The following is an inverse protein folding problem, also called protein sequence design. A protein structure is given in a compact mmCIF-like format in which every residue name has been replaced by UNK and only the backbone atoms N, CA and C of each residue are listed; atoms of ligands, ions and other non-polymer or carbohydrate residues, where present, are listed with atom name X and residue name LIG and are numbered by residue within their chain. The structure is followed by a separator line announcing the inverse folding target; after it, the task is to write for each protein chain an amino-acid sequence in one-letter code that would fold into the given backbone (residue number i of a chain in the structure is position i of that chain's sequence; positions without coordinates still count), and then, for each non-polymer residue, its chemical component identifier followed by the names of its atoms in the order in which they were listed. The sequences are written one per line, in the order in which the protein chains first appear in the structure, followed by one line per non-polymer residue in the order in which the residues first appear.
data_IF_303625409425
#
_entry.id   IF_303625409425
#
_cell.length_a   1.000
_cell.length_b   1.000
_cell.length_c   1.000
_cell.angle_alpha   90.00
_cell.angle_beta   90.00
_cell.angle_gamma   90.00
#
_symmetry.space_group_name_H-M   'P 1'
#
loop_
_entity.id
_entity.type
_entity.pdbx_description
1 polymer ?
#
# COMPACT_ATOMS: atom_id res chain seq x y z
N UNK A 1 12.74 18.31 -14.22
CA UNK A 1 12.52 18.34 -12.56
C UNK A 1 12.12 19.22 -11.63
N UNK A 2 12.78 20.13 -11.29
CA UNK A 2 11.78 21.28 -10.21
C UNK A 2 10.84 21.44 -10.91
N UNK A 3 10.20 21.71 -12.42
CA UNK A 3 8.87 22.20 -12.81
C UNK A 3 7.78 21.31 -12.46
N UNK A 4 8.18 20.28 -12.90
CA UNK A 4 7.33 18.83 -12.25
C UNK A 4 6.56 18.68 -11.17
N UNK A 5 7.63 19.06 -10.17
CA UNK A 5 7.33 19.14 -8.78
C UNK A 5 6.57 19.89 -8.42
N UNK A 6 6.83 21.11 -8.57
CA UNK A 6 6.12 22.56 -8.40
C UNK A 6 4.56 22.58 -9.12
N UNK A 7 4.36 21.72 -10.12
CA UNK A 7 3.24 21.81 -11.01
C UNK A 7 2.26 20.75 -10.21
N UNK A 8 3.00 19.78 -9.69
CA UNK A 8 2.35 18.37 -8.51
C UNK A 8 1.73 18.98 -7.16
N UNK A 9 2.63 19.79 -6.82
CA UNK A 9 2.57 20.76 -5.54
C UNK A 9 1.37 21.46 -5.55
N UNK A 10 1.31 22.18 -6.47
CA UNK A 10 0.17 23.10 -6.53
C UNK A 10 -1.24 22.29 -7.10
N UNK A 11 -1.63 21.14 -7.83
CA UNK A 11 -2.61 20.44 -8.03
C UNK A 11 -3.37 19.36 -6.85
N UNK A 12 -2.32 19.49 -5.34
CA UNK A 12 -2.41 18.44 -4.16
C UNK A 12 -3.65 18.45 -3.54
N UNK A 13 -4.27 19.66 -3.92
CA UNK A 13 -5.57 19.69 -3.16
C UNK A 13 -6.72 19.18 -4.08
N UNK A 14 -6.11 18.88 -5.42
CA UNK A 14 -7.20 17.96 -6.42
C UNK A 14 -7.13 16.46 -5.69
N UNK A 15 -5.76 16.22 -5.69
CA UNK A 15 -5.41 14.97 -4.80
C UNK A 15 -5.77 14.47 -3.73
N UNK A 16 -6.08 15.35 -3.43
CA UNK A 16 -6.32 14.95 -1.46
C UNK A 16 -7.75 14.95 -1.52
N UNK A 17 -8.50 15.96 -1.85
CA UNK A 17 -10.10 15.87 -2.25
C UNK A 17 -10.54 14.56 -2.71
N UNK A 18 -10.03 14.41 -3.87
CA UNK A 18 -10.50 13.00 -5.00
C UNK A 18 -10.02 11.51 -3.43
N UNK A 19 -9.02 11.50 -2.91
CA UNK A 19 -9.09 10.57 -2.25
C UNK A 19 -9.88 10.48 -1.39
N UNK A 20 -10.07 11.58 -0.55
CA UNK A 20 -11.28 11.58 0.41
C UNK A 20 -12.30 11.43 0.19
N UNK A 21 -12.78 11.51 -0.61
CA UNK A 21 -14.30 11.35 -1.29
C UNK A 21 -14.09 9.75 -2.07
N UNK A 22 -13.56 9.03 -2.34
CA UNK A 22 -13.52 7.98 -2.67
C UNK A 22 -13.02 6.86 -0.75
N UNK A 23 -12.64 7.57 -0.23
CA UNK A 23 -12.34 7.01 1.25
C UNK A 23 -13.49 6.80 1.71
N UNK A 24 -14.64 7.58 1.63
CA UNK A 24 -15.25 8.15 2.41
C UNK A 24 -16.89 6.89 1.71
N UNK A 25 -16.59 6.73 0.46
CA UNK A 25 -17.35 6.13 -0.42
C UNK A 25 -17.00 4.57 0.07
N UNK A 26 -15.90 4.25 0.01
CA UNK A 26 -15.33 2.92 0.33
C UNK A 26 -15.41 2.75 2.00
N UNK A 27 -15.53 3.27 2.66
CA UNK A 27 -15.88 3.54 4.10
C UNK A 27 -17.32 3.08 4.18
N UNK A 28 -18.45 3.67 3.47
CA UNK A 28 -19.49 3.19 3.28
C UNK A 28 -20.19 2.38 2.36
N UNK A 29 -18.96 1.55 1.57
CA UNK A 29 -19.40 0.04 1.57
C UNK A 29 -19.38 -0.22 0.25
N UNK A 30 -19.24 1.51 -0.53
CA UNK A 30 -19.55 1.36 -1.84
C UNK A 30 -18.38 1.30 -2.49
N UNK A 31 -17.23 0.53 -2.86
CA UNK A 31 -15.86 0.42 -4.13
C UNK A 31 -16.37 0.57 -5.47
N UNK A 32 -17.41 0.57 -6.00
CA UNK A 32 -17.54 0.56 -7.32
C UNK A 32 -17.87 2.13 -7.62
N UNK A 33 -18.47 2.80 -7.12
CA UNK A 33 -18.22 4.24 -7.52
C UNK A 33 -16.95 4.96 -7.90
N UNK A 34 -16.24 4.38 -6.74
CA UNK A 34 -14.70 5.17 -6.75
C UNK A 34 -14.04 4.74 -7.96
N UNK A 35 -14.27 3.30 -7.96
CA UNK A 35 -13.71 2.61 -9.24
C UNK A 35 -13.57 3.36 -10.65
N UNK A 36 -15.31 3.79 -10.86
CA UNK A 36 -15.60 4.44 -11.78
C UNK A 36 -14.90 5.89 -12.11
N UNK A 37 -14.48 6.63 -11.30
CA UNK A 37 -13.83 7.71 -11.00
C UNK A 37 -12.54 7.53 -11.44
N UNK A 38 -11.42 6.28 -10.89
CA UNK A 38 -10.40 6.09 -11.31
C UNK A 38 -10.36 5.87 -12.55
N UNK A 39 -11.00 4.53 -13.11
CA UNK A 39 -10.84 4.44 -14.04
C UNK A 39 -11.40 5.74 -15.83
N UNK A 40 -12.21 6.48 -15.08
CA UNK A 40 -12.34 7.92 -15.84
C UNK A 40 -11.11 8.91 -15.94
N UNK A 41 -10.39 8.91 -14.81
CA UNK A 41 -9.28 9.73 -14.17
C UNK A 41 -8.17 9.09 -15.15
N UNK A 42 -7.72 7.80 -15.07
CA UNK A 42 -6.78 7.52 -16.17
C UNK A 42 -6.99 7.32 -17.23
N UNK A 43 -8.33 6.92 -17.76
CA UNK A 43 -8.39 7.44 -19.28
C UNK A 43 -8.43 8.88 -20.05
N UNK A 44 -8.51 10.34 -19.04
CA UNK A 44 -8.48 11.46 -19.59
C UNK A 44 -6.89 11.82 -19.41
N UNK A 45 -6.28 11.24 -18.29
CA UNK A 45 -5.07 10.88 -18.00
C UNK A 45 -3.97 10.85 -19.43
N UNK A 46 -4.00 9.41 -19.48
CA UNK A 46 -4.11 8.96 -20.87
C UNK A 46 -3.91 9.88 -22.09
N UNK A 47 -5.16 10.46 -22.98
CA UNK A 47 -5.50 11.09 -23.73
C UNK A 47 -4.89 12.86 -23.71
N UNK A 48 -4.70 13.29 -22.01
CA UNK A 48 -4.06 14.08 -22.52
C UNK A 48 -2.41 14.92 -22.35
N UNK A 49 -1.72 12.95 -21.68
CA UNK A 49 -0.76 12.16 -21.75
C UNK A 49 0.02 12.27 -23.06
N UNK A 50 -0.69 11.95 -24.63
CA UNK A 50 -0.91 11.70 -25.68
C UNK A 50 -0.49 13.32 -26.51
N UNK A 51 -1.58 14.08 -25.60
CA UNK A 51 -1.34 15.55 -26.65
C UNK A 51 -0.52 16.33 -25.96
N UNK A 52 -0.18 16.26 -24.49
CA UNK A 52 0.60 17.42 -24.05
C UNK A 52 1.94 16.63 -24.20
N UNK A 53 2.55 15.69 -24.34
CA UNK A 53 3.53 15.09 -24.50
C UNK A 53 4.18 14.80 -25.88
N UNK A 54 3.11 13.85 -26.14
CA UNK A 54 2.93 13.73 -27.96
C UNK A 54 2.96 14.61 -28.63
N UNK A 55 2.02 15.34 -28.64
CA UNK A 55 1.78 16.21 -29.72
C UNK A 55 2.28 17.98 -29.01
N UNK A 56 2.17 18.17 -27.78
CA UNK A 56 2.77 19.71 -27.83
C UNK A 56 3.97 19.51 -27.11
N UNK A 57 4.74 18.44 -26.99
CA UNK A 57 5.93 17.97 -26.40
C UNK A 57 6.71 18.80 -25.40
N UNK A 58 5.93 18.96 -24.35
CA UNK A 58 5.95 19.43 -23.55
C UNK A 58 6.66 18.73 -21.93
N UNK A 59 6.87 17.33 -22.61
CA UNK A 59 8.07 16.51 -21.68
C UNK A 59 7.02 16.26 -20.15
N UNK A 60 8.09 16.41 -19.76
CA UNK A 60 7.21 16.14 -18.09
C UNK A 60 6.45 17.26 -17.46
N UNK A 61 6.61 18.57 -17.83
CA UNK A 61 5.91 19.47 -17.70
C UNK A 61 4.53 18.86 -18.15
N UNK A 62 4.53 18.35 -19.07
CA UNK A 62 3.20 18.24 -19.78
C UNK A 62 2.29 16.75 -19.40
N UNK A 63 3.27 15.94 -18.46
CA UNK A 63 2.95 14.61 -18.13
C UNK A 63 2.34 15.07 -16.45
N UNK A 64 2.87 16.08 -16.03
CA UNK A 64 2.44 16.60 -14.69
C UNK A 64 0.82 17.55 -14.59
N UNK A 65 1.03 17.81 -16.18
CA UNK A 65 -0.24 19.08 -15.73
C UNK A 65 -1.65 17.85 -16.41
N UNK A 66 -1.44 17.21 -17.39
CA UNK A 66 -2.16 15.83 -17.61
C UNK A 66 -2.50 15.53 -16.28
N UNK A 67 -1.61 14.65 -15.34
CA UNK A 67 -2.05 13.99 -14.19
C UNK A 67 -3.08 14.84 -13.50
N UNK A 68 -2.51 16.27 -12.98
CA UNK A 68 -3.53 17.05 -12.24
C UNK A 68 -4.97 17.60 -12.61
N UNK A 69 -4.64 17.51 -13.66
CA UNK A 69 -6.05 18.33 -14.87
C UNK A 69 -7.24 16.71 -14.63
N UNK A 70 -6.42 15.42 -15.20
CA UNK A 70 -7.06 14.13 -14.68
C UNK A 70 -7.77 14.17 -13.50
N UNK A 71 -7.20 14.46 -12.37
CA UNK A 71 -7.36 14.67 -10.82
C UNK A 71 -8.71 15.25 -10.42
N UNK A 72 -8.03 16.72 -11.10
CA UNK A 72 -9.28 17.49 -10.88
C UNK A 72 -10.11 17.57 -11.46
N UNK A 73 -10.39 17.04 -12.59
CA UNK A 73 -11.81 16.59 -13.27
C UNK A 73 -12.32 14.93 -12.67
N UNK A 74 -11.80 14.59 -12.01
CA UNK A 74 -12.50 13.42 -11.85
C UNK A 74 -13.14 13.86 -9.78
N UNK A 75 -11.83 13.88 -8.83
CA UNK A 75 -12.88 15.38 -7.73
C UNK A 75 -13.74 15.71 -8.72
N UNK A 76 -13.71 16.81 -9.13
CA UNK A 76 -15.06 17.29 -9.67
C UNK A 76 -16.62 17.02 -9.50
N UNK A 77 -16.17 15.87 -10.82
CA UNK A 77 -17.44 14.60 -11.30
C UNK A 77 -17.40 14.09 -9.91
N UNK A 78 -16.45 13.55 -8.64
CA UNK A 78 -17.03 12.62 -7.45
C UNK A 78 -17.91 13.86 -6.58
N UNK A 79 -17.81 15.30 -6.42
CA UNK A 79 -18.42 16.03 -5.74
C UNK A 79 -19.59 16.14 -6.29
N UNK A 80 -19.89 16.08 -8.00
CA UNK A 80 -21.33 16.15 -7.91
C UNK A 80 -21.87 15.54 -8.27
N UNK A 81 -21.22 14.48 -8.22
CA UNK A 81 -21.89 12.50 -8.22
C UNK A 81 -21.93 12.95 -6.67
N UNK A 82 -21.78 13.18 -5.62
CA UNK A 82 -22.13 13.18 -3.79
C UNK A 82 -23.27 14.48 -4.34
N UNK A 83 -23.32 14.96 -4.68
CA UNK A 83 -24.86 16.22 -4.87
C UNK A 83 -25.70 15.89 -5.63
N UNK A 84 -25.56 15.00 -6.63
CA UNK A 84 -27.01 14.72 -7.02
C UNK A 84 -27.33 13.38 -6.29
N UNK A 85 -26.47 12.52 -5.78
CA UNK A 85 -26.97 11.19 -5.25
C UNK A 85 -27.09 11.35 -3.38
N UNK A 86 -27.23 12.74 -3.03
CA UNK A 86 -26.78 12.55 -1.69
C UNK A 86 -26.06 11.38 -0.88
N UNK A 87 -25.62 12.10 0.34
CA UNK A 87 -25.11 11.17 1.25
C UNK A 87 -26.15 9.97 1.74
N UNK A 88 -26.24 9.15 2.12
CA UNK A 88 -27.19 8.11 3.35
C UNK A 88 -27.39 8.63 4.47
N UNK A 89 -27.02 9.82 4.39
CA UNK A 89 -27.21 10.93 5.93
C UNK A 89 -27.63 12.18 5.48
N UNK A 90 -28.76 13.35 6.18
CA UNK A 90 -28.37 14.49 6.09
C UNK A 90 -27.33 15.28 6.43
N UNK A 91 -26.83 15.37 4.77
CA UNK A 91 -25.50 16.69 4.88
C UNK A 91 -26.07 17.74 4.92
N UNK A 92 -25.85 18.83 5.77
CA UNK A 92 -26.27 20.32 5.69
C UNK A 92 -25.17 21.22 5.84
N UNK A 93 -25.18 22.56 5.68
CA UNK A 93 -23.76 23.07 5.54
C UNK A 93 -23.23 23.66 6.88
N UNK A 94 -24.19 23.48 7.96
CA UNK A 94 -23.74 23.42 9.49
C UNK A 94 -22.70 22.61 9.73
N UNK A 95 -22.64 21.48 8.91
CA UNK A 95 -21.87 20.44 9.38
C UNK A 95 -21.22 20.27 8.91
N UNK A 96 -20.60 21.58 8.17
CA UNK A 96 -19.14 22.12 7.66
C UNK A 96 -18.44 22.59 8.95
N UNK A 97 -18.12 21.95 9.85
CA UNK A 97 -17.44 22.67 10.78
C UNK A 97 -15.99 21.90 11.58
N UNK A 98 -15.18 22.45 12.13
CA UNK A 98 -14.17 21.69 12.27
C UNK A 98 -14.14 21.10 13.46
N UNK A 99 -15.22 20.22 14.07
CA UNK A 99 -14.60 19.22 15.41
C UNK A 99 -13.50 18.54 15.60
N UNK A 100 -13.41 18.87 16.87
CA UNK A 100 -11.30 18.76 17.43
C UNK A 100 -11.85 17.20 17.43
N UNK A 101 -12.63 17.17 18.15
CA UNK A 101 -12.53 16.18 18.61
C UNK A 101 -12.62 14.40 17.50
N UNK A 102 -13.40 14.95 16.31
CA UNK A 102 -12.92 14.25 15.33
C UNK A 102 -11.70 14.51 14.37
N UNK A 103 -11.56 15.73 14.39
CA UNK A 103 -9.90 15.97 13.96
C UNK A 103 -9.13 14.79 14.31
N UNK A 104 -9.14 15.07 15.78
CA UNK A 104 -8.33 14.56 16.64
C UNK A 104 -8.18 12.91 16.31
N UNK A 105 -9.32 12.23 16.50
CA UNK A 105 -9.64 10.99 15.61
C UNK A 105 -8.63 10.37 14.70
N UNK A 106 -9.02 11.30 13.97
CA UNK A 106 -8.82 11.10 12.57
C UNK A 106 -6.96 11.25 11.98
N UNK A 107 -6.93 12.58 12.69
CA UNK A 107 -5.12 12.16 12.94
C UNK A 107 -4.57 11.21 13.90
N UNK A 108 -5.07 10.80 15.00
CA UNK A 108 -4.56 9.18 15.37
C UNK A 108 -4.20 8.26 14.67
N UNK A 109 -5.38 8.09 14.01
CA UNK A 109 -5.26 7.03 13.26
C UNK A 109 -4.62 7.09 12.02
N UNK A 110 -4.60 8.37 11.05
CA UNK A 110 -4.24 8.77 10.00
C UNK A 110 -2.45 8.81 9.87
N UNK A 111 -1.98 9.77 11.15
CA UNK A 111 -0.67 9.82 11.27
C UNK A 111 0.09 9.12 11.43
N UNK A 112 -0.27 8.06 12.05
CA UNK A 112 0.87 6.82 12.10
C UNK A 112 1.08 6.18 10.93
N UNK A 113 -0.39 5.98 9.72
CA UNK A 113 -0.23 5.81 8.76
C UNK A 113 0.63 6.20 7.66
N UNK A 114 0.90 7.04 7.65
CA UNK A 114 1.43 8.58 6.99
C UNK A 114 2.80 8.19 7.26
N UNK A 115 3.31 8.38 8.80
CA UNK A 115 4.42 8.21 9.10
C UNK A 115 5.23 7.09 8.92
N UNK A 116 4.02 5.50 8.71
CA UNK A 116 4.76 4.63 8.87
C UNK A 116 5.20 4.26 7.02
N UNK A 117 4.33 4.90 6.07
CA UNK A 117 4.39 4.59 4.86
C UNK A 117 5.56 5.60 4.34
N UNK A 118 5.90 6.95 4.82
CA UNK A 118 7.23 7.79 4.47
C UNK A 118 8.44 7.39 5.24
N UNK A 119 8.53 6.79 6.20
CA UNK A 119 9.77 5.96 6.83
C UNK A 119 10.16 4.80 5.94
N UNK A 120 8.66 4.15 5.39
CA UNK A 120 9.28 2.72 4.51
C UNK A 120 9.75 3.31 3.31
N UNK A 121 9.38 4.38 2.70
CA UNK A 121 9.68 4.81 1.34
C UNK A 121 11.88 5.40 1.74
N UNK A 122 11.63 6.10 2.68
CA UNK A 122 13.07 6.25 2.98
C UNK A 122 13.86 4.70 2.99
N UNK A 123 13.13 3.82 3.71
CA UNK A 123 14.39 2.72 3.44
C UNK A 123 14.86 1.98 2.24
N UNK A 124 13.76 2.91 1.56
CA UNK A 124 14.11 2.09 -0.11
C UNK A 124 15.09 2.96 -0.64
N UNK A 125 15.08 4.58 -0.06
CA UNK A 125 15.87 4.69 -0.84
C UNK A 125 17.23 4.74 -0.20
N UNK A 126 17.33 4.23 1.35
CA UNK A 126 18.59 3.42 2.19
C UNK A 126 19.39 2.27 0.98
N UNK A 127 18.01 1.18 0.92
CA UNK A 127 18.67 0.51 0.21
C UNK A 127 19.01 0.58 -1.08
N UNK A 128 18.59 1.71 -2.18
CA UNK A 128 19.22 2.06 -2.69
C UNK A 128 20.36 2.37 -3.21
N UNK A 129 20.92 3.20 -2.01
CA UNK A 129 22.31 4.00 -1.93
C UNK A 129 23.17 2.71 -2.00
N UNK A 130 22.78 2.14 -0.77
CA UNK A 130 23.70 0.49 -0.78
C UNK A 130 23.84 -0.29 -1.52
N UNK A 131 22.73 -0.52 -2.67
CA UNK A 131 22.86 -1.38 -3.80
C UNK A 131 23.70 -0.52 -4.99
N UNK A 132 23.69 0.74 -5.14
CA UNK A 132 24.23 1.97 -5.96
C UNK A 132 25.53 1.96 -5.62
N UNK A 133 26.65 1.13 -4.35
CA UNK A 133 27.68 1.12 -4.25
C UNK A 133 28.59 -0.16 -4.85
N UNK A 134 27.06 -0.84 -5.25
CA UNK A 134 27.55 -2.63 -6.15
C UNK A 134 27.85 -2.26 -7.33
N UNK A 135 27.60 -0.81 -8.13
CA UNK A 135 28.02 -0.59 -9.25
C UNK A 135 26.30 -0.74 -10.09
N UNK A 136 26.67 -0.22 -11.53
CA UNK A 136 25.40 0.46 -12.42
C UNK A 136 24.79 -0.29 -12.64
N UNK A 137 25.40 -2.08 -13.10
CA UNK A 137 24.17 -3.27 -13.31
C UNK A 137 23.44 -3.47 -11.53
N UNK A 138 23.84 -3.85 -10.83
CA UNK A 138 23.22 -3.94 -9.64
C UNK A 138 21.81 -2.60 -9.61
N UNK A 139 22.78 -1.25 -9.92
CA UNK A 139 21.43 -0.27 -9.18
C UNK A 139 20.54 -0.54 -10.69
N UNK A 140 20.47 -0.73 -11.58
CA UNK A 140 19.58 -1.07 -12.79
C UNK A 140 18.72 -2.19 -12.44
N UNK A 141 19.20 -3.66 -12.12
CA UNK A 141 18.79 -4.41 -11.86
C UNK A 141 17.91 -4.01 -10.67
N UNK A 142 18.38 -3.47 -9.31
CA UNK A 142 17.14 -3.51 -8.42
C UNK A 142 15.89 -2.33 -9.10
N UNK A 143 16.30 -1.51 -9.61
CA UNK A 143 15.31 -0.57 -10.63
C UNK A 143 14.35 -1.37 -11.45
N UNK A 144 14.94 -2.36 -11.88
CA UNK A 144 13.57 -3.40 -12.79
C UNK A 144 12.74 -4.08 -11.36
N UNK A 145 12.97 -4.64 -10.39
CA UNK A 145 13.20 -4.91 -9.91
C UNK A 145 11.78 -4.44 -8.77
N UNK A 146 12.05 -3.45 -8.44
CA UNK A 146 10.87 -2.86 -7.99
C UNK A 146 9.74 -2.11 -8.61
N UNK A 147 10.05 -2.41 -9.96
CA UNK A 147 8.42 -1.52 -10.97
C UNK A 147 7.82 -3.12 -10.54
N UNK A 148 8.29 -4.20 -10.77
CA UNK A 148 7.78 -5.87 -11.11
C UNK A 148 7.20 -5.95 -9.76
N UNK A 149 7.92 -5.51 -8.44
CA UNK A 149 7.04 -5.81 -7.15
C UNK A 149 5.68 -4.65 -6.89
N UNK A 150 6.03 -3.21 -7.65
CA UNK A 150 4.94 -2.61 -7.20
C UNK A 150 3.77 -3.54 -7.54
N UNK A 151 3.92 -4.12 -8.71
CA UNK A 151 2.79 -4.66 -9.59
C UNK A 151 2.52 -6.09 -9.14
N UNK A 152 3.39 -6.58 -8.16
CA UNK A 152 3.18 -7.60 -7.35
C UNK A 152 2.32 -7.38 -6.35
N UNK A 153 2.60 -5.90 -5.85
CA UNK A 153 1.59 -5.72 -4.37
C UNK A 153 0.92 -5.64 -4.78
N UNK A 154 -0.68 -4.91 -5.91
CA UNK A 154 -1.18 -4.30 -6.21
C UNK A 154 -2.30 -5.10 -5.56
N UNK A 155 -2.83 -6.38 -5.71
CA UNK A 155 -3.57 -7.82 -5.39
C UNK A 155 -3.85 -7.56 -3.97
N UNK A 156 -2.40 -7.35 -3.62
CA UNK A 156 -2.29 -7.63 -1.60
C UNK A 156 -3.08 -6.40 -1.15
N UNK A 157 -1.93 -5.10 -1.73
CA UNK A 157 -2.98 -3.99 -1.31
C UNK A 157 -4.44 -3.57 -1.31
N UNK A 158 -4.61 -4.24 -2.61
CA UNK A 158 -6.32 -3.87 -2.42
C UNK A 158 -7.27 -4.81 -1.66
N UNK A 159 -7.01 -6.49 -1.66
CA UNK A 159 -7.50 -6.94 -0.52
C UNK A 159 -6.99 -6.71 0.94
N UNK A 160 -6.40 -6.17 1.31
CA UNK A 160 -5.58 -5.38 2.15
C UNK A 160 -7.01 -4.49 2.92
N UNK A 161 -6.82 -3.43 1.62
CA UNK A 161 -7.72 -2.46 2.07
C UNK A 161 -9.35 -2.96 1.89
N UNK A 162 -9.66 -3.84 1.69
CA UNK A 162 -10.86 -4.48 1.53
C UNK A 162 -11.43 -4.77 3.19
N UNK A 163 -10.02 -5.33 3.67
CA UNK A 163 -10.19 -6.38 5.08
C UNK A 163 -10.09 -5.20 6.08
N UNK A 164 -9.76 -4.11 5.66
CA UNK A 164 -9.95 -2.74 6.81
C UNK A 164 -11.12 -2.49 6.82
N UNK A 165 -11.46 -1.88 5.73
CA UNK A 165 -13.20 -1.30 5.65
C UNK A 165 -13.98 -2.10 6.30
N UNK A 166 -14.18 -3.44 5.78
CA UNK A 166 -15.04 -4.85 6.26
C UNK A 166 -14.75 -4.75 8.03
N UNK A 167 -13.39 -4.75 8.45
CA UNK A 167 -13.19 -5.20 9.78
C UNK A 167 -13.77 -3.74 10.34
N UNK A 168 -13.56 -2.65 9.80
CA UNK A 168 -14.66 -1.40 10.69
C UNK A 168 -15.73 -1.44 10.84
N UNK A 169 -16.54 -1.67 9.86
CA UNK A 169 -17.73 -1.54 9.75
C UNK A 169 -18.25 -2.87 10.46
N UNK A 170 -17.68 -4.08 10.90
CA UNK A 170 -17.97 -5.27 11.66
C UNK A 170 -17.58 -4.93 12.91
N UNK A 171 -16.15 -4.53 13.36
CA UNK A 171 -16.36 -3.66 14.61
C UNK A 171 -16.88 -2.74 15.45
N UNK A 172 -17.29 -1.54 14.22
CA UNK A 172 -18.52 -0.57 15.02
C UNK A 172 -19.89 -1.60 15.15
N UNK A 173 -19.80 -2.41 14.21
CA UNK A 173 -21.56 -3.33 14.34
C UNK A 173 -21.49 -4.28 15.48
N UNK A 174 -20.52 -4.11 16.36
CA UNK A 174 -19.82 -5.46 17.22
C UNK A 174 -20.15 -6.94 16.94
N UNK A 175 -19.81 -7.02 15.64
CA UNK A 175 -19.93 -8.52 15.01
C UNK A 175 -18.56 -9.22 14.84
N UNK A 176 -17.86 -9.58 16.21
CA UNK A 176 -16.41 -10.37 15.98
C UNK A 176 -15.85 -11.38 15.30
N UNK A 177 -17.25 -11.84 15.23
CA UNK A 177 -17.02 -13.21 14.59
C UNK A 177 -16.93 -12.96 12.88
N UNK A 178 -17.33 -12.12 12.13
CA UNK A 178 -17.72 -11.78 10.82
C UNK A 178 -16.29 -10.91 10.83
N UNK A 179 -16.01 -10.20 11.37
CA UNK A 179 -14.80 -9.99 11.31
C UNK A 179 -13.57 -10.59 11.36
N UNK A 180 -13.30 -11.62 11.80
CA UNK A 180 -12.46 -12.25 11.75
C UNK A 180 -12.27 -13.53 10.65
N UNK A 181 -13.24 -13.48 10.32
CA UNK A 181 -13.47 -14.39 8.76
C UNK A 181 -13.58 -13.28 7.67
N UNK A 182 -13.57 -12.01 7.62
CA UNK A 182 -12.66 -11.30 6.86
C UNK A 182 -11.36 -11.43 6.68
N UNK A 183 -11.00 -11.36 7.94
CA UNK A 183 -9.69 -11.30 8.14
C UNK A 183 -8.63 -12.42 7.27
N UNK A 184 -9.76 -14.03 7.59
CA UNK A 184 -9.25 -15.18 7.27
C UNK A 184 -9.20 -15.25 5.87
N UNK A 185 -10.65 -14.62 5.38
CA UNK A 185 -10.94 -15.06 3.47
C UNK A 185 -9.71 -13.90 3.17
N UNK A 186 -9.56 -12.80 3.53
CA UNK A 186 -8.60 -11.83 3.34
C UNK A 186 -7.12 -12.20 2.98
N UNK A 187 -6.80 -12.97 3.95
CA UNK A 187 -5.67 -13.57 4.09
C UNK A 187 -5.44 -14.93 3.14
N UNK A 188 -6.39 -15.27 3.08
CA UNK A 188 -6.71 -16.69 1.53
C UNK A 188 -6.21 -16.20 0.66
N UNK A 189 -7.18 -15.18 0.25
CA UNK A 189 -7.07 -14.61 -1.21
C UNK A 189 -5.57 -13.77 -1.54
N UNK A 190 -5.21 -13.15 -0.43
CA UNK A 190 -4.04 -12.92 -0.61
C UNK A 190 -2.81 -13.33 -0.67
N UNK A 191 -2.77 -14.97 0.00
CA UNK A 191 -1.55 -15.96 -0.19
C UNK A 191 -1.50 -16.35 -1.45
N UNK A 192 -3.01 -16.91 -1.98
CA UNK A 192 -2.91 -17.58 -2.98
C UNK A 192 -2.54 -16.35 -4.25
N UNK A 193 -2.68 -15.13 -4.35
CA UNK A 193 -1.70 -14.30 -5.12
C UNK A 193 -0.27 -14.13 -4.70
N UNK A 194 0.07 -14.65 -3.75
CA UNK A 194 1.33 -14.33 -3.22
C UNK A 194 2.20 -15.91 -3.74
N UNK A 195 1.59 -16.77 -3.29
CA UNK A 195 2.17 -17.98 -3.81
C UNK A 195 2.13 -18.01 -5.66
N UNK A 196 1.22 -17.49 -6.22
CA UNK A 196 1.22 -17.59 -7.46
C UNK A 196 2.03 -16.87 -8.06
N UNK A 197 2.84 -15.40 -7.36
CA UNK A 197 3.44 -14.26 -8.14
C UNK A 197 5.05 -15.17 -7.92
N UNK A 198 5.20 -16.18 -6.68
CA UNK A 198 6.51 -15.89 -6.48
C UNK A 198 6.94 -17.42 -7.04
N UNK A 199 5.68 -18.47 -7.04
CA UNK A 199 5.74 -19.11 -7.89
C UNK A 199 6.40 -19.22 -9.62
N UNK A 200 5.62 -18.36 -10.46
CA UNK A 200 6.10 -17.56 -11.40
C UNK A 200 7.48 -16.96 -11.23
N UNK A 201 8.07 -16.27 -10.38
CA UNK A 201 9.15 -15.15 -10.36
C UNK A 201 10.13 -16.50 -9.83
N UNK A 202 9.82 -17.78 -9.31
CA UNK A 202 11.23 -18.77 -8.99
C UNK A 202 11.73 -19.54 -10.60
N UNK A 203 10.48 -20.13 -11.00
CA UNK A 203 10.72 -20.49 -12.15
C UNK A 203 11.08 -19.56 -13.35
N UNK A 204 10.10 -18.78 -14.02
CA UNK A 204 10.60 -17.63 -14.84
C UNK A 204 11.09 -16.43 -14.49
N UNK A 205 12.01 -16.09 -13.87
CA UNK A 205 12.23 -14.33 -13.94
C UNK A 205 12.48 -13.86 -14.28
N UNK A 206 13.15 -14.35 -15.75
CA UNK A 206 13.82 -13.56 -16.83
C UNK A 206 12.85 -13.16 -17.38
N UNK A 207 11.75 -13.72 -17.55
CA UNK A 207 10.65 -13.66 -18.40
C UNK A 207 9.89 -11.77 -17.90
N UNK A 208 10.01 -12.15 -16.40
CA UNK A 208 9.41 -10.77 -15.89
C UNK A 208 10.49 -9.73 -16.03
N UNK A 209 11.62 -9.99 -15.90
CA UNK A 209 13.17 -8.78 -15.86
C UNK A 209 13.11 -8.50 -17.09
N UNK A 210 13.26 -9.62 -18.08
CA UNK A 210 13.47 -9.19 -19.75
C UNK A 210 12.11 -7.91 -20.36
N UNK A 211 10.83 -8.18 -19.90
CA UNK A 211 10.31 -7.04 -20.14
C UNK A 211 10.49 -5.59 -20.32
N UNK A 212 11.31 -5.30 -18.79
CA UNK A 212 11.68 -3.91 -18.72
C UNK A 212 13.46 -3.80 -19.35
N UNK A 213 13.42 -4.62 -19.67
CA UNK A 213 15.08 -4.27 -20.06
C UNK A 213 15.86 -5.18 -20.90
N UNK A 214 16.39 -4.94 -22.36
CA UNK A 214 16.72 -5.86 -23.14
C UNK A 214 18.57 -6.37 -22.49
N UNK A 215 19.03 -5.70 -21.78
CA UNK A 215 20.36 -5.50 -21.37
C UNK A 215 20.39 -7.02 -20.69
N UNK A 216 21.62 -8.00 -20.78
CA UNK A 216 21.41 -9.51 -20.22
C UNK A 216 21.57 -9.31 -19.14
N UNK A 217 22.98 -8.21 -18.72
CA UNK A 217 23.28 -8.36 -17.31
C UNK A 217 22.78 -8.04 -16.37
N UNK A 218 21.70 -7.15 -16.78
CA UNK A 218 20.53 -6.94 -15.92
C UNK A 218 19.22 -7.57 -15.76
N UNK A 219 19.50 -8.53 -16.39
CA UNK A 219 18.17 -9.33 -16.46
C UNK A 219 18.49 -10.76 -15.97
N UNK A 220 19.50 -11.11 -15.74
CA UNK A 220 19.52 -11.68 -15.22
C UNK A 220 20.53 -11.38 -13.59
N UNK A 221 20.76 -10.28 -13.26
CA UNK A 221 20.65 -10.16 -12.08
C UNK A 221 19.92 -9.54 -11.04
N UNK A 222 18.45 -9.10 -11.88
CA UNK A 222 17.39 -9.05 -11.37
C UNK A 222 16.58 -10.13 -10.82
N UNK A 223 17.22 -11.06 -12.05
CA UNK A 223 16.16 -12.33 -11.87
C UNK A 223 16.85 -13.30 -10.37
N UNK A 224 18.20 -12.95 -10.53
CA UNK A 224 18.67 -13.37 -9.07
C UNK A 224 17.85 -12.82 -7.66
N UNK A 225 17.70 -11.38 -7.73
CA UNK A 225 17.39 -10.54 -7.08
C UNK A 225 15.52 -10.92 -6.49
N UNK A 226 15.13 -10.83 -7.70
CA UNK A 226 13.86 -11.63 -7.89
C UNK A 226 13.47 -12.76 -6.93
N UNK A 227 14.13 -14.00 -7.82
CA UNK A 227 13.87 -15.17 -6.81
C UNK A 227 13.94 -14.88 -5.35
N UNK A 228 15.17 -14.63 -4.49
CA UNK A 228 15.41 -14.27 -3.20
C UNK A 228 13.95 -13.31 -2.52
N UNK A 229 13.47 -12.11 -3.29
CA UNK A 229 12.75 -11.08 -2.99
C UNK A 229 11.11 -12.29 -3.17
N UNK A 230 10.81 -12.95 -3.98
CA UNK A 230 9.47 -13.42 -4.36
C UNK A 230 8.77 -14.24 -2.88
N UNK A 231 9.63 -14.41 -1.93
CA UNK A 231 9.19 -15.36 -0.97
C UNK A 231 8.94 -14.56 -0.24
N UNK A 232 8.77 -13.03 -0.14
CA UNK A 232 7.99 -11.75 0.69
C UNK A 232 6.74 -11.60 0.18
N UNK A 233 6.40 -12.02 -1.05
CA UNK A 233 5.40 -11.68 -1.61
C UNK A 233 4.16 -12.63 -0.66
N UNK A 234 4.83 -14.11 -0.60
CA UNK A 234 3.61 -15.21 0.34
C UNK A 234 3.92 -14.00 1.74
N UNK A 235 4.46 -14.03 2.58
CA UNK A 235 4.13 -13.37 3.47
C UNK A 235 3.90 -12.11 4.22
N UNK A 236 4.48 -11.27 3.14
CA UNK A 236 3.52 -9.88 3.36
C UNK A 236 2.11 -9.63 3.06
N UNK A 237 1.59 -11.08 2.46
CA UNK A 237 0.30 -11.17 2.34
C UNK A 237 -0.86 -11.64 3.47
N UNK A 238 -0.02 -12.19 4.78
CA UNK A 238 -0.29 -12.16 6.02
C UNK A 238 -0.15 -10.79 6.27
N UNK A 239 1.10 -10.31 7.00
CA UNK A 239 1.12 -8.94 7.40
C UNK A 239 0.00 -7.92 6.77
N UNK A 240 0.31 -7.65 5.61
CA UNK A 240 -0.73 -6.60 4.91
C UNK A 240 -1.99 -6.86 4.92
N UNK A 241 -3.06 -8.24 5.50
CA UNK A 241 -3.83 -8.18 6.47
C UNK A 241 -4.21 -7.89 7.63
N UNK A 242 -3.30 -8.35 8.67
CA UNK A 242 -3.19 -8.24 9.86
C UNK A 242 -2.99 -6.97 9.73
N UNK A 243 -2.15 -6.34 9.65
CA UNK A 243 -1.97 -4.70 9.44
C UNK A 243 -3.59 -3.70 9.41
N UNK A 244 -4.29 -4.35 8.18
CA UNK A 244 -5.82 -3.86 8.40
C UNK A 244 -6.57 -4.18 9.25
N UNK A 245 -6.58 -5.16 9.26
CA UNK A 245 -7.40 -5.85 10.27
C UNK A 245 -7.43 -4.97 11.63
N UNK A 246 -6.24 -4.63 12.19
CA UNK A 246 -6.02 -4.05 13.69
C UNK A 246 -5.92 -1.78 13.18
N UNK A 247 -5.59 -1.79 11.94
CA UNK A 247 -6.22 -0.30 11.53
C UNK A 247 -7.92 -0.13 11.46
N UNK A 248 -8.14 -0.94 10.70
CA UNK A 248 -9.52 -1.32 10.49
C UNK A 248 -10.78 -1.28 12.21
N UNK A 249 -9.79 -1.75 13.18
CA UNK A 249 -10.44 -1.47 14.68
C UNK A 249 -10.15 -0.20 15.46
N UNK A 250 -9.20 0.52 14.90
CA UNK A 250 -8.53 2.28 14.84
C UNK A 250 -7.51 2.26 15.58
N UNK A 251 -6.39 1.06 15.68
CA UNK A 251 -5.20 0.46 16.09
C UNK A 251 -3.85 0.63 14.83
N UNK A 252 -3.95 1.77 14.42
CA UNK A 252 -3.19 1.91 13.35
C UNK A 252 -1.56 2.62 14.25
N UNK A 253 -1.47 2.13 15.54
CA UNK A 253 -0.30 2.74 16.06
C UNK A 253 0.97 1.19 16.11
N UNK A 254 0.22 0.05 16.58
CA UNK A 254 0.63 -1.37 16.01
C UNK A 254 1.08 -1.27 14.89
N UNK A 255 0.58 -1.34 13.86
CA UNK A 255 1.10 -1.85 12.65
C UNK A 255 2.39 -0.67 12.19
N UNK A 256 2.64 0.59 12.33
CA UNK A 256 3.17 1.30 12.38
C UNK A 256 4.17 0.87 13.04
N UNK A 257 4.72 0.55 14.18
CA UNK A 257 5.99 0.62 15.55
C UNK A 257 6.45 -0.85 14.93
N UNK A 258 5.77 -2.47 14.47
CA UNK A 258 6.21 -3.72 14.18
C UNK A 258 6.80 -3.11 12.62
N UNK A 259 6.04 -2.45 11.99
CA UNK A 259 6.55 -2.10 10.42
C UNK A 259 8.22 -1.64 10.30
N UNK A 260 7.99 -0.22 11.65
CA UNK A 260 9.39 0.58 11.45
C UNK A 260 10.41 -0.87 12.31
N UNK A 261 10.43 -1.21 13.17
CA UNK A 261 11.10 -2.49 13.71
C UNK A 261 11.40 -3.37 12.80
N UNK A 262 10.81 -3.78 12.02
CA UNK A 262 11.24 -4.61 11.04
C UNK A 262 12.12 -4.02 9.59
N UNK A 263 11.83 -3.29 9.29
CA UNK A 263 12.27 -2.46 8.46
C UNK A 263 13.88 -1.79 8.61
N UNK A 264 13.75 -1.15 10.05
CA UNK A 264 15.23 -0.32 10.42
C UNK A 264 15.55 -1.37 11.37
N UNK A 265 15.40 -2.23 11.67
CA UNK A 265 16.30 -3.14 12.35
C UNK A 265 16.91 -4.29 12.22
N UNK A 266 16.15 -4.80 10.80
CA UNK A 266 16.22 -5.76 10.30
C UNK A 266 16.44 -5.65 8.72
N UNK A 267 15.31 -5.23 8.45
CA UNK A 267 15.74 -4.93 6.85
C UNK A 267 17.15 -4.04 6.12
N UNK A 268 17.32 -2.77 6.78
CA UNK A 268 18.14 -2.17 6.57
C UNK A 268 19.45 -2.92 6.67
N UNK A 269 19.44 -3.39 7.98
CA UNK A 269 20.94 -3.87 8.18
C UNK A 269 21.19 -5.06 7.67
N UNK A 270 19.95 -6.08 7.33
CA UNK A 270 20.17 -7.49 6.83
C UNK A 270 20.83 -7.17 5.07
N UNK A 271 20.19 -6.25 4.95
CA UNK A 271 20.44 -5.48 3.55
C UNK A 271 21.81 -5.00 3.25
N UNK A 272 22.15 -4.07 3.88
CA UNK A 272 23.57 -3.99 3.95
C UNK A 272 24.88 -5.00 4.38
N UNK A 273 24.49 -5.96 4.74
CA UNK A 273 25.56 -7.16 5.38
C UNK A 273 25.38 -8.01 4.37
N UNK A 274 24.45 -8.54 3.36
CA UNK A 274 23.94 -9.25 2.25
C UNK A 274 25.05 -9.07 1.38
N UNK A 275 25.30 -7.37 1.15
CA UNK A 275 25.77 -6.77 0.57
C UNK A 275 27.06 -6.63 0.54
N UNK A 276 27.50 -6.92 1.57
CA UNK A 276 29.09 -6.97 1.90
C UNK A 276 29.75 -8.65 1.65
N UNK A 277 28.53 -9.51 1.83
CA UNK A 277 28.77 -11.26 1.65
C UNK A 277 29.26 -11.37 0.22
N UNK A 278 28.12 -10.70 -0.36
CA UNK A 278 28.22 -11.13 -2.32
C UNK A 278 28.24 -9.75 -2.52
N UNK A 279 29.36 -9.31 -3.59
CA UNK A 279 29.33 -7.98 -4.09
C UNK A 279 28.92 -8.38 -5.56
N UNK A 280 29.17 -9.26 -5.87
CA UNK A 280 29.00 -9.54 -7.35
C UNK A 280 26.93 -10.16 -7.87
N UNK A 281 26.60 -10.28 -6.91
CA UNK A 281 25.44 -10.85 -7.04
C UNK A 281 24.26 -10.10 -5.80
N UNK A 282 22.95 -10.14 -6.57
CA UNK A 282 22.00 -9.73 -5.84
C UNK A 282 20.80 -10.51 -5.09
N UNK A 283 21.19 -11.58 -5.04
CA UNK A 283 20.58 -13.10 -4.60
C UNK A 283 20.23 -12.74 -3.36
N UNK A 284 21.88 -12.81 -2.52
CA UNK A 284 21.28 -12.95 -1.39
C UNK A 284 20.69 -11.74 -0.60
N UNK A 285 21.29 -10.99 -1.03
CA UNK A 285 20.68 -9.70 -0.71
C UNK A 285 18.66 -9.14 -1.05
N UNK A 286 18.39 -10.27 -2.02
CA UNK A 286 17.14 -10.15 -2.20
C UNK A 286 16.02 -10.94 -0.82
N UNK A 287 16.81 -12.00 -0.05
CA UNK A 287 16.32 -12.63 1.19
C UNK A 287 15.96 -11.36 2.19
N UNK A 288 16.76 -10.38 2.23
CA UNK A 288 16.67 -9.28 2.77
C UNK A 288 14.90 -9.21 3.55
N UNK A 289 14.11 -8.89 2.55
CA UNK A 289 12.92 -8.24 2.74
C UNK A 289 12.45 -9.70 3.03
N UNK A 290 12.06 -10.47 2.67
CA UNK A 290 11.49 -12.04 3.56
C UNK A 290 11.86 -12.29 4.65
N UNK A 291 13.11 -12.25 5.10
CA UNK A 291 13.50 -12.12 6.80
C UNK A 291 12.74 -10.90 7.89
N UNK A 292 12.79 -9.71 7.16
CA UNK A 292 12.31 -8.72 8.16
C UNK A 292 11.09 -8.74 8.41
N UNK A 293 10.08 -9.38 7.02
CA UNK A 293 8.67 -9.59 6.70
C UNK A 293 8.14 -10.85 8.10
N UNK A 294 9.11 -11.71 7.73
CA UNK A 294 8.41 -12.87 9.05
C UNK A 294 8.91 -12.24 10.16
N UNK A 295 10.41 -11.61 10.89
CA UNK A 295 10.13 -10.67 12.25
C UNK A 295 8.73 -9.94 12.35
N UNK A 296 7.96 -9.41 11.37
CA UNK A 296 7.11 -8.84 11.29
C UNK A 296 6.06 -9.71 11.53
N UNK A 297 5.68 -10.39 10.71
CA UNK A 297 4.68 -11.85 10.98
C UNK A 297 4.70 -11.98 12.32
N UNK A 298 5.76 -12.47 12.95
CA UNK A 298 5.72 -13.01 14.31
C UNK A 298 5.38 -11.82 15.59
N UNK A 299 5.52 -10.79 15.28
CA UNK A 299 5.27 -9.81 16.18
C UNK A 299 3.50 -9.59 15.80
N UNK A 300 2.97 -9.39 14.66
CA UNK A 300 1.80 -9.48 14.31
C UNK A 300 1.01 -11.10 14.95
N UNK A 301 1.76 -12.35 15.08
CA UNK A 301 0.94 -13.18 15.22
C UNK A 301 0.72 -13.15 17.04
N UNK A 302 1.73 -12.56 17.08
CA UNK A 302 1.56 -12.61 18.79
C UNK A 302 0.97 -12.07 19.39
N UNK A 303 0.66 -10.82 19.03
CA UNK A 303 -0.37 -9.47 19.63
C UNK A 303 -1.48 -9.57 18.85
N UNK A 304 -2.33 -10.40 17.49
CA UNK A 304 -3.26 -11.24 17.30
C UNK A 304 -3.51 -12.02 18.55
N UNK A 305 -2.54 -12.53 18.99
CA UNK A 305 -3.00 -13.74 20.21
C UNK A 305 -3.10 -13.13 21.08
N UNK A 306 -2.62 -12.36 21.75
CA UNK A 306 -2.47 -11.57 23.27
C UNK A 306 -3.68 -11.21 23.09
N UNK A 307 -4.15 -9.83 21.78
CA UNK A 307 -5.47 -9.59 21.95
C UNK A 307 -6.93 -10.24 22.00
N UNK A 308 -6.90 -11.29 21.52
CA UNK A 308 -7.72 -12.61 21.18
C UNK A 308 -7.93 -12.90 22.81
N UNK A 309 -6.97 -13.09 23.39
CA UNK A 309 -7.01 -13.49 24.82
C UNK A 309 -7.83 -12.69 25.60
N UNK A 310 -7.01 -11.35 25.78
CA UNK A 310 -7.93 -10.47 26.37
C UNK A 310 -9.10 -10.06 26.06
N UNK A 311 -9.60 -10.16 24.87
CA UNK A 311 -11.12 -10.09 24.18
C UNK A 311 -11.87 -11.17 25.31
N UNK A 312 -11.53 -12.07 24.98
CA UNK A 312 -12.22 -13.52 25.68
C UNK A 312 -12.12 -13.86 27.00
N UNK A 313 -10.92 -12.96 27.79
CA UNK A 313 -11.67 -12.91 29.83
C UNK A 313 -12.30 -12.03 29.67
N UNK A 314 -12.15 -11.06 29.22
CA UNK A 314 -13.39 -9.72 29.01
C UNK A 314 -14.77 -10.36 28.67
N UNK A 315 -14.60 -11.46 27.75
CA UNK A 315 -16.07 -11.28 27.80
C UNK A 315 -16.69 -12.82 28.35
N UNK A 316 -15.84 -13.32 29.14
CA UNK A 316 -15.88 -14.14 30.17
C UNK A 316 -16.48 -13.84 31.64
N UNK A 317 -16.19 -12.45 31.78
CA UNK A 317 -16.71 -11.26 32.93
C UNK A 317 -17.71 -10.53 32.92
N UNK A 318 -18.47 -10.22 31.64
CA UNK A 318 -20.04 -10.10 31.32
C UNK A 318 -20.77 -10.82 31.43
N UNK A 319 -21.81 -11.11 32.77
CA UNK A 319 -22.83 -11.86 32.74
C UNK A 319 -23.77 -11.50 31.39
N UNK A 320 -24.23 -12.37 30.97
CA UNK A 320 -25.33 -12.43 29.71
C UNK A 320 -26.38 -11.11 30.30
N UNK A 321 -26.78 -9.91 29.64
CA UNK A 321 -27.85 -9.20 30.11
C UNK A 321 -28.41 -9.58 29.31
N UNK A 322 -29.54 -10.46 29.96
CA UNK A 322 -30.47 -10.85 29.41
C UNK A 322 -31.74 -9.87 29.20
N UNK A 323 -32.19 -10.21 28.11
CA UNK A 323 -33.22 -9.04 27.96
C UNK A 323 -33.49 -8.11 26.56
#
# INVERSE_FOLDING_TARGET
MYKRQLVCSAGILFIVGYNVVCGILRGLGDSKTPLYFVALACVINIVLDFILVGYFHLGATGAAVATITAQGVSFMISLWFLYRHGFHFEFTRKDIRLNRNLAKKVMTLGAPIALQDALINISFLIITVIVNQMGVIASASLGVVEKIIVFAMLPPMAISSAVATMTAQNYGAGLIQRMNRCLASGIGIAFVFGVSVCVYSQFLPETLTAFFTKDAAVVSMAAEYLRGYSIDCIVVSFVFCINSYFSGQGNSLFPMIHSLIATFLFRIPLSYWFSQIDSSSLFIMGFAPPLSTVVSLLICIWYLRYTRKKVYLKGTMMPAMSN
#
